data_IF_471910767643
#
_entry.id   IF_471910767643
#
_cell.length_a   1.000
_cell.length_b   1.000
_cell.length_c   1.000
_cell.angle_alpha   90.00
_cell.angle_beta   90.00
_cell.angle_gamma   90.00
#
_symmetry.space_group_name_H-M   'P 1'
#
loop_
_entity.id
_entity.type
_entity.pdbx_description
1 polymer ?
#
# COMPACT_ATOMS: atom_id res chain seq x y z
N UNK A 1 24.70 -39.67 -40.74
CA UNK A 1 24.74 -38.42 -41.31
C UNK A 1 24.79 -37.26 -40.31
N UNK A 2 26.30 -37.12 -40.09
CA UNK A 2 26.47 -36.43 -38.82
C UNK A 2 27.27 -34.98 -39.44
N UNK A 3 26.36 -33.85 -38.72
CA UNK A 3 26.70 -32.78 -39.35
C UNK A 3 27.03 -31.81 -37.97
N UNK A 4 28.31 -31.70 -37.60
CA UNK A 4 29.35 -30.68 -36.86
C UNK A 4 28.97 -29.00 -37.41
N UNK A 5 28.95 -28.14 -36.21
CA UNK A 5 29.14 -27.02 -36.52
C UNK A 5 30.12 -26.57 -35.19
N UNK A 6 31.33 -26.13 -35.81
CA UNK A 6 31.74 -25.23 -35.07
C UNK A 6 31.93 -23.80 -35.37
N UNK A 7 31.94 -22.86 -34.21
CA UNK A 7 32.05 -21.48 -34.25
C UNK A 7 32.36 -21.06 -32.89
N UNK A 8 33.92 -20.61 -33.35
CA UNK A 8 34.77 -19.76 -32.37
C UNK A 8 34.02 -18.72 -30.94
N UNK A 9 34.58 -18.76 -30.24
CA UNK A 9 35.12 -17.53 -29.44
C UNK A 9 35.20 -16.15 -29.37
N UNK A 10 34.92 -15.14 -28.65
CA UNK A 10 36.12 -14.12 -28.05
C UNK A 10 35.35 -13.41 -27.33
N UNK A 11 36.75 -13.74 -26.35
CA UNK A 11 36.77 -12.97 -25.39
C UNK A 11 37.64 -11.75 -25.00
N UNK A 12 36.76 -10.72 -24.74
CA UNK A 12 37.57 -9.71 -24.42
C UNK A 12 37.47 -9.12 -22.81
N UNK A 13 38.74 -9.01 -21.85
CA UNK A 13 38.80 -8.45 -21.18
C UNK A 13 39.76 -7.53 -20.67
N UNK A 14 38.89 -6.48 -20.37
CA UNK A 14 40.21 -5.19 -19.88
C UNK A 14 39.50 -5.07 -17.69
N UNK A 15 40.44 -5.42 -17.40
CA UNK A 15 40.44 -4.96 -16.15
C UNK A 15 40.96 -3.53 -15.97
N UNK A 16 39.85 -2.40 -14.83
CA UNK A 16 40.80 -1.36 -14.70
C UNK A 16 40.51 -0.99 -13.23
N UNK A 17 41.90 -2.04 -12.40
CA UNK A 17 41.81 -1.38 -11.07
C UNK A 17 42.90 0.17 -11.11
N UNK A 18 41.91 1.33 -10.11
CA UNK A 18 42.70 2.56 -9.55
C UNK A 18 42.67 2.24 -8.39
N UNK A 19 43.55 2.47 -7.40
CA UNK A 19 44.11 2.41 -6.03
C UNK A 19 44.63 4.02 -6.09
N UNK A 20 43.96 5.06 -5.27
CA UNK A 20 44.47 6.05 -4.64
C UNK A 20 43.82 6.27 -3.03
N UNK A 21 44.49 6.49 -2.31
CA UNK A 21 44.55 6.75 -0.60
C UNK A 21 44.49 8.17 -0.51
N UNK A 22 44.27 8.54 1.14
CA UNK A 22 44.06 9.96 1.60
C UNK A 22 43.24 10.80 1.62
N UNK A 23 43.42 12.20 2.59
CA UNK A 23 42.80 11.53 4.39
C UNK A 23 41.84 12.83 4.86
N UNK A 24 41.58 11.59 5.94
CA UNK A 24 40.90 12.94 6.83
C UNK A 24 41.12 14.43 7.30
N UNK A 25 39.65 15.14 7.07
CA UNK A 25 39.84 16.74 7.16
C UNK A 25 38.84 16.80 7.80
N UNK A 26 38.99 17.00 9.22
CA UNK A 26 37.48 17.64 10.10
C UNK A 26 37.77 18.77 9.79
N UNK A 27 36.68 19.72 9.03
CA UNK A 27 36.25 21.10 9.45
C UNK A 27 34.09 20.94 9.57
N UNK A 28 34.17 21.26 10.43
CA UNK A 28 32.35 21.77 11.04
C UNK A 28 32.11 22.63 9.79
N UNK A 29 31.44 22.22 8.73
CA UNK A 29 30.38 24.05 8.89
C UNK A 29 29.35 24.56 9.84
N UNK A 30 30.27 24.89 10.13
CA UNK A 30 28.93 25.83 11.22
C UNK A 30 27.90 26.36 10.27
N UNK A 31 26.67 25.95 10.44
CA UNK A 31 25.27 26.71 9.80
C UNK A 31 24.55 27.22 10.53
N UNK A 32 24.64 28.43 10.50
CA UNK A 32 24.00 29.35 11.17
C UNK A 32 22.65 29.06 10.86
N UNK A 33 21.82 28.80 11.85
CA UNK A 33 20.15 29.05 11.48
C UNK A 33 19.65 30.43 12.16
N UNK A 34 19.48 31.06 11.31
CA UNK A 34 19.07 32.46 11.04
C UNK A 34 17.57 32.42 11.02
N UNK A 35 16.59 32.47 12.13
CA UNK A 35 15.56 32.46 12.21
C UNK A 35 14.97 33.65 11.92
N UNK A 36 14.68 33.63 10.70
CA UNK A 36 13.69 35.20 10.07
C UNK A 36 12.31 34.69 10.60
N UNK A 37 11.53 34.42 11.46
CA UNK A 37 10.55 34.97 11.62
C UNK A 37 9.85 36.56 10.48
N UNK A 38 8.70 35.12 9.23
CA UNK A 38 7.90 36.36 8.89
C UNK A 38 6.29 36.13 8.72
N UNK A 39 5.40 36.66 10.18
CA UNK A 39 4.34 36.69 9.99
C UNK A 39 3.72 37.06 8.94
N UNK A 40 2.56 36.05 7.94
CA UNK A 40 1.72 36.12 7.21
C UNK A 40 0.85 34.80 7.41
N UNK A 41 -0.05 34.89 8.09
CA UNK A 41 -1.29 33.59 8.30
C UNK A 41 -2.21 33.92 7.11
N UNK A 42 -2.51 32.64 6.38
CA UNK A 42 -3.34 32.85 5.47
C UNK A 42 -2.82 31.57 3.92
N UNK A 43 -1.51 30.75 4.19
CA UNK A 43 -1.34 29.85 3.47
C UNK A 43 -2.34 28.55 3.61
N UNK A 44 -2.76 28.12 3.10
CA UNK A 44 -3.51 26.95 3.30
C UNK A 44 -2.11 25.59 3.21
N UNK A 45 -1.64 25.24 4.43
CA UNK A 45 -0.26 24.21 4.14
C UNK A 45 -0.62 23.25 3.49
N UNK A 46 -0.76 23.29 2.53
CA UNK A 46 -0.61 21.59 1.31
C UNK A 46 0.20 20.86 2.39
N UNK A 47 -0.14 20.08 3.41
CA UNK A 47 0.58 18.81 3.37
C UNK A 47 1.04 18.05 2.39
N UNK A 48 2.44 18.10 2.10
CA UNK A 48 2.66 17.43 1.04
C UNK A 48 2.66 15.85 1.08
N UNK A 49 1.75 15.44 0.42
CA UNK A 49 1.97 13.84 0.52
C UNK A 49 3.40 13.38 0.01
N UNK A 50 3.80 12.58 1.27
CA UNK A 50 5.03 11.66 0.64
C UNK A 50 4.43 10.57 -0.82
N UNK A 51 5.22 10.88 -1.47
CA UNK A 51 4.67 10.03 -2.95
C UNK A 51 5.38 8.74 -2.65
N UNK A 52 4.80 7.84 -3.44
CA UNK A 52 5.11 6.37 -3.10
C UNK A 52 6.11 6.13 -4.06
N UNK A 53 7.14 5.27 -3.10
CA UNK A 53 8.45 4.84 -3.59
C UNK A 53 8.48 4.16 -5.42
N UNK A 54 9.40 4.77 -6.08
CA UNK A 54 9.53 3.94 -7.18
C UNK A 54 9.85 2.30 -7.28
N UNK A 55 9.07 1.75 -7.80
CA UNK A 55 9.25 0.11 -7.85
C UNK A 55 7.97 -0.32 -6.51
N UNK A 56 7.34 0.29 -6.31
CA UNK A 56 6.13 -0.22 -5.16
C UNK A 56 5.30 -0.79 -6.48
N UNK A 57 4.25 -1.41 -6.20
CA UNK A 57 3.30 -2.39 -6.40
C UNK A 57 2.11 -1.21 -6.18
N UNK A 58 1.42 -1.15 -7.09
CA UNK A 58 -0.31 -0.52 -7.06
C UNK A 58 -1.11 -1.25 -7.94
N UNK A 59 -2.36 -0.58 -6.87
CA UNK A 59 -3.82 -0.92 -7.72
C UNK A 59 -4.35 0.30 -8.15
N UNK A 60 -4.61 0.59 -9.07
CA UNK A 60 -5.60 2.06 -9.44
C UNK A 60 -6.44 1.96 -10.09
N UNK A 61 -7.09 3.00 -10.48
CA UNK A 61 -7.95 3.14 -11.77
C UNK A 61 -8.30 3.87 -12.78
N UNK A 62 -7.97 3.20 -14.18
CA UNK A 62 -8.07 4.05 -15.21
C UNK A 62 -9.53 3.92 -15.88
N UNK A 63 -10.16 4.88 -16.20
CA UNK A 63 -11.45 4.46 -17.29
C UNK A 63 -12.69 3.96 -16.93
N UNK A 64 -12.61 3.63 -15.59
CA UNK A 64 -13.31 2.71 -14.74
C UNK A 64 -12.94 1.64 -15.01
N UNK A 65 -11.52 1.41 -14.79
CA UNK A 65 -10.90 0.11 -14.85
C UNK A 65 -10.03 -0.08 -14.21
N UNK A 66 -9.70 -1.28 -13.26
CA UNK A 66 -8.77 -1.51 -12.10
C UNK A 66 -7.62 -1.75 -12.75
N UNK A 67 -6.82 -1.85 -12.04
CA UNK A 67 -5.57 -2.27 -12.86
C UNK A 67 -3.97 -2.51 -11.44
N UNK A 68 -3.42 -3.22 -11.79
CA UNK A 68 -1.84 -3.63 -11.25
C UNK A 68 -0.86 -3.19 -12.03
N UNK A 69 -0.25 -2.42 -11.21
CA UNK A 69 1.01 -1.85 -11.51
C UNK A 69 2.13 -1.43 -10.97
N UNK A 70 3.81 -1.80 -11.78
CA UNK A 70 4.58 -1.12 -11.10
C UNK A 70 5.22 0.52 -11.71
N UNK A 71 5.52 1.27 -10.43
CA UNK A 71 6.03 2.69 -10.33
C UNK A 71 7.39 2.31 -11.23
N UNK A 72 7.63 3.19 -12.34
CA UNK A 72 8.83 3.09 -12.84
C UNK A 72 9.25 4.52 -12.38
N UNK A 73 8.35 5.58 -12.51
CA UNK A 73 8.78 7.25 -12.09
C UNK A 73 8.17 7.56 -11.09
N UNK A 74 8.41 8.40 -10.58
CA UNK A 74 7.36 9.59 -9.66
C UNK A 74 7.53 11.19 -10.38
N UNK A 75 6.62 12.21 -10.71
CA UNK A 75 6.62 13.01 -11.32
C UNK A 75 5.76 13.99 -10.24
N UNK A 76 6.53 15.17 -9.43
CA UNK A 76 6.37 16.03 -8.76
C UNK A 76 5.66 17.16 -9.38
N UNK A 77 4.24 17.72 -8.99
CA UNK A 77 3.69 18.70 -9.45
C UNK A 77 4.26 20.06 -8.34
N UNK A 78 4.55 21.33 -8.87
CA UNK A 78 4.64 22.09 -8.46
C UNK A 78 3.29 22.92 -7.43
N UNK A 79 2.23 22.11 -7.40
CA UNK A 79 1.27 22.45 -6.73
C UNK A 79 1.52 21.12 -5.35
N UNK A 80 1.94 20.37 -5.36
CA UNK A 80 2.48 19.49 -4.20
C UNK A 80 1.92 17.67 -4.15
N UNK A 81 1.46 17.37 -5.95
CA UNK A 81 0.73 16.45 -6.01
C UNK A 81 1.78 15.67 -6.95
N UNK A 82 1.41 14.82 -6.83
CA UNK A 82 2.40 13.56 -7.47
C UNK A 82 1.31 12.59 -9.07
N UNK A 83 2.34 12.64 -9.72
CA UNK A 83 1.62 11.59 -10.88
C UNK A 83 2.52 10.72 -11.10
N UNK A 84 2.26 9.09 -11.32
CA UNK A 84 3.32 8.26 -11.29
C UNK A 84 3.22 7.70 -13.15
N UNK A 85 4.57 7.43 -13.43
CA UNK A 85 4.62 6.52 -14.66
C UNK A 85 4.73 4.94 -14.23
N UNK A 86 3.41 4.13 -14.44
CA UNK A 86 2.99 2.76 -14.17
C UNK A 86 3.44 1.92 -15.16
N UNK A 87 3.65 0.56 -15.24
CA UNK A 87 3.68 -0.62 -15.91
C UNK A 87 2.94 -1.61 -15.40
N UNK A 88 1.96 -2.14 -16.00
CA UNK A 88 1.38 -3.55 -15.86
C UNK A 88 2.56 -4.63 -16.10
N UNK A 89 1.97 -6.23 -16.16
CA UNK A 89 2.26 -7.11 -15.96
C UNK A 89 2.10 -7.35 -17.56
N UNK A 90 1.74 -6.48 -18.42
CA UNK A 90 1.63 -6.94 -20.19
C UNK A 90 2.67 -5.60 -20.72
N UNK A 91 3.36 -4.91 -20.24
CA UNK A 91 4.54 -3.67 -20.08
C UNK A 91 3.42 -2.56 -20.39
N UNK A 92 2.28 -2.95 -20.67
CA UNK A 92 1.47 -1.41 -20.87
C UNK A 92 2.05 -0.20 -20.00
N UNK A 93 2.29 1.01 -20.69
CA UNK A 93 2.51 2.06 -19.84
C UNK A 93 1.33 2.65 -19.34
N UNK A 94 1.12 3.73 -17.88
CA UNK A 94 0.30 4.40 -17.71
C UNK A 94 0.97 5.57 -17.13
N UNK A 95 0.11 6.71 -17.23
CA UNK A 95 0.32 7.92 -16.16
C UNK A 95 -0.97 8.07 -15.57
N UNK A 96 -0.78 7.94 -14.44
CA UNK A 96 -1.87 8.17 -13.36
C UNK A 96 -1.80 9.42 -12.11
N UNK A 97 -2.32 10.08 -12.32
CA UNK A 97 -2.73 10.76 -10.70
C UNK A 97 -2.55 10.15 -9.46
N UNK A 98 -1.97 11.05 -8.50
CA UNK A 98 -2.03 9.95 -7.10
C UNK A 98 -3.88 9.70 -6.58
N UNK A 99 -4.14 10.46 -6.53
CA UNK A 99 -5.80 10.25 -6.48
C UNK A 99 -6.29 9.10 -7.10
N UNK A 100 -5.69 8.55 -8.25
CA UNK A 100 -6.24 7.64 -8.94
C UNK A 100 -5.65 6.18 -8.12
N UNK A 101 -4.97 6.50 -7.39
CA UNK A 101 -3.92 5.52 -6.55
C UNK A 101 -5.07 4.70 -5.51
N UNK A 102 -5.71 3.80 -5.60
CA UNK A 102 -6.56 2.63 -4.41
C UNK A 102 -5.69 2.50 -3.25
N UNK A 103 -4.20 1.19 -3.73
CA UNK A 103 -3.55 0.69 -2.85
C UNK A 103 -2.36 0.75 -3.41
N UNK A 104 -1.20 0.69 -2.05
CA UNK A 104 -0.24 0.83 -2.53
C UNK A 104 1.02 -0.32 -1.77
N UNK A 105 1.47 -0.92 -2.24
CA UNK A 105 2.27 -2.12 -1.23
C UNK A 105 3.97 -1.69 -1.65
N UNK A 106 5.03 -2.06 -1.15
CA UNK A 106 6.77 -1.83 -1.62
C UNK A 106 6.34 -3.13 -1.80
N UNK A 107 7.44 -3.24 -2.86
CA UNK A 107 8.34 -4.20 -3.74
C UNK A 107 9.57 -4.37 -2.86
N UNK A 108 9.72 -6.39 -3.09
CA UNK A 108 10.51 -6.81 -2.19
C UNK A 108 11.80 -6.53 -2.74
N UNK A 109 13.46 -6.33 -1.93
CA UNK A 109 14.36 -6.19 -2.55
C UNK A 109 15.11 -7.18 -3.76
N UNK A 110 14.18 -8.28 -3.17
CA UNK A 110 14.50 -9.65 -4.37
C UNK A 110 14.19 -9.69 -5.57
N UNK A 111 14.45 -10.10 -6.96
CA UNK A 111 13.57 -9.93 -7.98
C UNK A 111 12.47 -11.29 -8.25
N UNK A 112 13.26 -12.39 -7.52
CA UNK A 112 12.02 -13.48 -7.34
C UNK A 112 10.97 -13.49 -6.65
N UNK A 113 11.26 -12.77 -5.32
CA UNK A 113 10.21 -12.34 -4.68
C UNK A 113 9.32 -11.59 -4.90
N UNK A 114 9.71 -10.24 -6.06
CA UNK A 114 8.98 -9.29 -6.12
C UNK A 114 8.05 -9.86 -7.44
N UNK A 115 8.47 -11.05 -8.36
CA UNK A 115 8.04 -11.01 -9.42
C UNK A 115 6.17 -12.11 -8.48
N UNK A 116 6.94 -12.87 -7.95
CA UNK A 116 6.36 -13.84 -7.10
C UNK A 116 5.25 -12.96 -6.56
N UNK A 117 5.50 -12.30 -5.57
CA UNK A 117 4.35 -10.97 -4.92
C UNK A 117 3.73 -10.27 -6.04
N UNK A 118 3.97 -10.07 -7.19
CA UNK A 118 3.43 -9.31 -8.43
C UNK A 118 1.94 -10.43 -8.73
N UNK A 119 2.79 -11.55 -9.03
CA UNK A 119 1.95 -12.56 -9.73
C UNK A 119 0.67 -12.67 -8.72
N UNK A 120 1.21 -12.84 -7.05
CA UNK A 120 -0.11 -13.39 -6.14
C UNK A 120 -0.82 -12.02 -6.17
N UNK A 121 -0.34 -10.61 -6.12
CA UNK A 121 -1.31 -9.47 -6.19
C UNK A 121 -2.47 -9.61 -7.34
N UNK A 122 -1.26 -9.44 -8.47
CA UNK A 122 -2.79 -10.06 -9.77
C UNK A 122 -3.79 -10.62 -9.84
N UNK A 123 -4.00 -12.29 -9.21
CA UNK A 123 -4.53 -13.30 -9.19
C UNK A 123 -5.27 -12.69 -8.00
N UNK A 124 -4.74 -12.15 -6.48
CA UNK A 124 -5.95 -11.40 -5.65
C UNK A 124 -6.58 -10.26 -5.71
N UNK A 125 -6.55 -9.85 -6.52
CA UNK A 125 -7.34 -8.48 -6.78
C UNK A 125 -8.63 -9.04 -8.23
N UNK A 126 -8.43 -10.11 -8.68
CA UNK A 126 -9.44 -10.76 -9.35
C UNK A 126 -10.34 -11.92 -8.67
N UNK A 127 -9.80 -12.41 -7.46
CA UNK A 127 -10.23 -13.16 -6.28
C UNK A 127 -11.61 -12.36 -5.65
N UNK A 128 -12.56 -13.23 -6.06
CA UNK A 128 -13.82 -12.61 -5.39
C UNK A 128 -14.11 -12.76 -3.54
N UNK A 129 -14.94 -11.81 -2.91
CA UNK A 129 -14.57 -11.48 -1.77
C UNK A 129 -14.81 -12.66 -0.89
N UNK A 130 -16.05 -13.58 -0.94
CA UNK A 130 -16.27 -14.37 -0.23
C UNK A 130 -14.72 -15.86 -0.20
N UNK A 131 -14.33 -15.54 -1.50
CA UNK A 131 -12.94 -16.41 -1.23
C UNK A 131 -11.75 -15.67 -0.61
N UNK A 132 -11.54 -14.46 -0.63
CA UNK A 132 -10.59 -13.68 0.22
C UNK A 132 -10.97 -14.08 1.73
N UNK A 133 -12.11 -13.82 2.41
CA UNK A 133 -12.32 -14.47 3.29
C UNK A 133 -11.70 -15.63 3.77
N UNK A 134 -12.14 -17.13 2.97
CA UNK A 134 -11.14 -18.10 3.13
C UNK A 134 -9.80 -17.97 2.97
N UNK A 135 -9.51 -17.54 2.78
CA UNK A 135 -7.98 -17.27 2.17
C UNK A 135 -7.22 -16.49 3.24
N UNK A 136 -7.74 -15.96 4.20
CA UNK A 136 -7.67 -14.65 5.21
C UNK A 136 -8.22 -15.79 6.25
N UNK A 137 -8.48 -16.56 6.42
CA UNK A 137 -9.47 -17.33 7.21
C UNK A 137 -10.06 -16.46 8.96
N UNK A 138 -10.76 -15.25 8.03
CA UNK A 138 -11.55 -14.64 8.79
C UNK A 138 -13.13 -15.41 9.36
N UNK A 139 -13.40 -15.64 10.19
CA UNK A 139 -15.03 -16.06 9.81
C UNK A 139 -15.61 -14.86 10.47
N UNK A 140 -16.95 -15.04 10.87
CA UNK A 140 -17.70 -13.55 11.23
C UNK A 140 -17.54 -13.25 12.84
N UNK A 141 -17.35 -14.38 13.78
CA UNK A 141 -16.82 -14.49 14.91
C UNK A 141 -15.83 -13.23 15.09
N UNK A 142 -14.69 -13.83 14.23
CA UNK A 142 -13.41 -13.05 14.05
C UNK A 142 -13.62 -11.62 14.05
N UNK A 143 -14.67 -11.15 13.02
CA UNK A 143 -14.72 -10.13 12.64
C UNK A 143 -15.70 -9.16 13.55
N UNK A 144 -16.29 -9.71 14.48
CA UNK A 144 -17.35 -9.14 15.72
C UNK A 144 -15.94 -8.73 17.00
N UNK A 145 -15.17 -9.96 17.14
CA UNK A 145 -14.42 -9.61 18.33
C UNK A 145 -13.06 -8.45 18.11
N UNK A 146 -13.33 -8.49 16.69
CA UNK A 146 -12.13 -7.42 16.20
C UNK A 146 -12.58 -6.37 15.49
N UNK A 147 -13.85 -5.95 16.13
CA UNK A 147 -14.93 -4.47 16.02
C UNK A 147 -15.20 -4.61 17.62
N UNK A 148 -15.09 -5.51 18.37
CA UNK A 148 -15.80 -5.33 19.63
C UNK A 148 -14.28 -5.03 20.68
N UNK A 149 -13.08 -5.33 20.19
CA UNK A 149 -11.79 -4.59 20.83
C UNK A 149 -11.34 -3.09 20.08
N UNK A 150 -11.62 -2.99 19.14
CA UNK A 150 -11.73 -2.07 18.41
C UNK A 150 -12.53 -0.94 18.66
N UNK A 151 -13.59 -1.22 19.57
CA UNK A 151 -14.40 -0.41 20.10
C UNK A 151 -13.97 -0.06 21.42
N UNK A 152 -13.40 -0.62 22.24
CA UNK A 152 -12.92 -1.25 23.50
C UNK A 152 -12.04 -0.01 23.76
N UNK A 153 -10.88 -0.19 23.07
CA UNK A 153 -9.18 0.36 22.56
C UNK A 153 -9.89 1.91 22.60
N UNK A 154 -11.05 2.34 21.68
CA UNK A 154 -11.45 3.65 21.87
C UNK A 154 -12.01 4.56 22.66
N UNK A 155 -12.85 3.58 23.45
CA UNK A 155 -13.33 4.38 25.09
C UNK A 155 -12.31 4.94 25.97
N UNK A 156 -10.57 4.48 25.76
CA UNK A 156 -9.64 4.90 26.44
C UNK A 156 -9.01 6.28 25.94
N UNK A 157 -9.27 7.51 26.04
CA UNK A 157 -9.03 8.72 25.50
C UNK A 157 -7.53 9.34 25.37
N UNK A 158 -7.34 8.49 23.98
CA UNK A 158 -6.45 9.45 22.97
C UNK A 158 -5.90 8.23 21.60
N UNK A 159 -6.59 7.07 21.73
CA UNK A 159 -5.81 6.14 20.23
C UNK A 159 -6.79 6.36 19.54
N UNK A 160 -7.11 6.93 18.31
CA UNK A 160 -7.49 7.13 17.04
C UNK A 160 -8.03 5.79 16.84
N UNK A 161 -9.40 5.57 16.57
CA UNK A 161 -10.38 4.38 16.72
C UNK A 161 -10.06 3.67 15.18
N UNK A 162 -9.26 3.76 14.51
CA UNK A 162 -8.51 3.99 13.29
C UNK A 162 -7.74 2.19 13.12
N UNK A 163 -8.72 1.23 12.67
CA UNK A 163 -7.74 -0.04 12.34
C UNK A 163 -7.46 0.09 10.87
N UNK A 164 -6.23 -0.26 11.21
CA UNK A 164 -5.60 -0.40 9.93
C UNK A 164 -5.36 -2.02 9.18
N UNK A 165 -5.38 -1.81 8.11
CA UNK A 165 -5.47 -3.78 7.30
C UNK A 165 -3.96 -4.72 8.05
N UNK A 166 -3.37 -4.11 8.65
CA UNK A 166 -2.33 -4.68 9.18
C UNK A 166 -2.66 -4.88 10.84
N UNK A 167 -2.74 -4.47 11.30
CA UNK A 167 -3.91 -4.57 12.95
C UNK A 167 -4.98 -5.30 12.67
N UNK A 168 -5.76 -5.02 11.67
CA UNK A 168 -6.76 -6.34 12.09
C UNK A 168 -6.54 -7.82 11.29
N UNK A 169 -5.29 -7.77 10.85
CA UNK A 169 -4.46 -9.18 10.68
C UNK A 169 -3.72 -9.78 12.24
N UNK A 170 -3.11 -8.72 12.89
CA UNK A 170 -2.76 -9.10 14.25
C UNK A 170 -3.10 -9.48 15.07
N UNK A 171 -4.55 -8.84 15.16
CA UNK A 171 -5.66 -9.15 16.26
C UNK A 171 -6.27 -10.04 15.99
N UNK A 172 -6.80 -10.58 14.47
CA UNK A 172 -7.03 -11.84 14.21
C UNK A 172 -6.16 -13.60 14.06
N UNK A 173 -4.94 -13.18 14.20
CA UNK A 173 -4.01 -13.96 13.59
C UNK A 173 -2.64 -14.22 14.86
N UNK A 174 -2.73 -12.84 15.84
CA UNK A 174 -1.45 -12.81 16.62
C UNK A 174 0.18 -12.73 15.81
N UNK A 175 -0.03 -12.27 14.46
CA UNK A 175 1.06 -12.01 13.64
C UNK A 175 1.12 -10.77 12.72
N UNK A 176 2.66 -10.35 12.81
CA UNK A 176 2.70 -9.56 11.94
C UNK A 176 2.35 -10.11 10.52
N UNK A 177 0.99 -8.80 10.12
CA UNK A 177 0.61 -9.21 8.43
C UNK A 177 2.15 -8.84 7.84
N UNK A 178 1.47 -9.71 6.51
CA UNK A 178 2.44 -9.95 5.63
C UNK A 178 1.74 -8.70 4.25
N UNK A 179 2.86 -8.52 3.43
CA UNK A 179 2.05 -7.34 2.50
C UNK A 179 1.04 -8.09 1.76
N UNK A 180 0.95 -9.50 1.59
CA UNK A 180 -0.40 -10.01 0.93
C UNK A 180 -1.99 -10.13 1.88
N UNK A 181 -1.52 -10.36 2.73
CA UNK A 181 -2.61 -10.06 3.86
C UNK A 181 -3.14 -8.83 3.91
N UNK A 182 -2.35 -8.08 4.36
CA UNK A 182 -2.50 -6.47 4.31
C UNK A 182 -3.30 -6.03 3.33
N UNK A 183 -2.99 -6.63 2.00
CA UNK A 183 -3.91 -6.12 1.11
C UNK A 183 -5.21 -7.12 0.83
N UNK A 184 -5.61 -8.36 1.13
CA UNK A 184 -6.57 -9.10 0.94
C UNK A 184 -7.03 -8.43 2.57
N UNK A 185 -7.15 -8.61 3.63
CA UNK A 185 -7.46 -7.32 4.76
C UNK A 185 -8.17 -6.57 4.01
N UNK A 186 -7.39 -5.50 3.33
CA UNK A 186 -7.42 -4.35 3.00
C UNK A 186 -9.16 -3.57 1.90
N UNK A 187 -9.23 -5.55 1.58
CA UNK A 187 -10.04 -5.91 0.27
C UNK A 187 -11.43 -6.59 1.12
N UNK A 188 -11.62 -7.01 1.88
CA UNK A 188 -12.04 -7.64 2.73
C UNK A 188 -12.90 -6.81 3.69
N UNK A 189 -12.65 -5.65 4.56
CA UNK A 189 -12.58 -5.00 5.26
C UNK A 189 -13.29 -3.88 4.54
N UNK A 190 -13.23 -3.50 2.97
CA UNK A 190 -14.59 -2.78 2.00
C UNK A 190 -15.75 -3.63 1.75
N UNK A 191 -15.96 -5.14 2.04
CA UNK A 191 -16.92 -5.85 1.58
C UNK A 191 -18.05 -4.98 2.45
N UNK A 192 -19.11 -5.66 1.96
CA UNK A 192 -20.93 -5.61 2.63
C UNK A 192 -20.62 -6.01 4.30
N UNK A 193 -20.18 -7.02 4.69
CA UNK A 193 -20.15 -7.57 6.06
C UNK A 193 -19.56 -6.74 6.67
N UNK A 194 -18.20 -6.65 6.44
CA UNK A 194 -16.97 -5.90 7.20
C UNK A 194 -18.05 -4.24 7.24
N UNK A 195 -18.52 -3.96 6.61
CA UNK A 195 -19.33 -1.99 6.12
C UNK A 195 -20.20 -2.36 7.23
N UNK A 196 -20.56 -3.44 7.92
CA UNK A 196 -21.26 -3.55 8.94
C UNK A 196 -20.89 -2.66 10.57
N UNK A 197 -19.74 -3.29 10.53
CA UNK A 197 -19.03 -3.16 11.31
C UNK A 197 -17.70 -1.95 11.34
N UNK A 198 -17.40 -1.62 10.73
CA UNK A 198 -16.29 -0.42 10.09
C UNK A 198 -16.64 0.47 8.78
N UNK A 199 -16.18 1.56 9.31
CA UNK A 199 -16.55 2.42 7.80
C UNK A 199 -14.91 3.05 7.43
N UNK A 200 -14.79 3.37 6.29
CA UNK A 200 -13.44 3.47 5.52
C UNK A 200 -13.25 5.57 6.06
N UNK A 201 -11.95 5.05 6.28
CA UNK A 201 -11.42 6.33 6.21
C UNK A 201 -10.53 6.91 5.24
N UNK A 202 -10.86 8.20 4.50
CA UNK A 202 -10.79 8.04 3.00
C UNK A 202 -9.43 8.83 3.05
N UNK A 203 -8.17 9.37 2.78
CA UNK A 203 -7.00 10.25 3.14
C UNK A 203 -6.66 10.80 1.36
N UNK A 204 -7.45 11.42 0.47
CA UNK A 204 -7.61 11.95 -0.78
C UNK A 204 -7.80 11.36 -1.64
N UNK A 205 -8.94 10.49 -1.63
CA UNK A 205 -9.67 9.20 -2.34
C UNK A 205 -9.29 8.10 -2.11
N UNK A 206 -8.19 7.45 -1.09
CA UNK A 206 -8.05 6.65 -0.74
C UNK A 206 -7.79 5.78 0.78
N UNK A 207 -8.70 4.75 0.69
CA UNK A 207 -8.84 3.87 1.80
C UNK A 207 -7.70 3.58 2.75
N UNK A 208 -7.40 4.56 4.00
CA UNK A 208 -6.02 4.57 4.75
C UNK A 208 -6.32 3.62 5.67
N UNK A 209 -7.54 3.47 6.24
CA UNK A 209 -7.84 2.72 8.23
C UNK A 209 -9.02 2.75 7.66
N UNK A 210 -9.69 1.95 9.07
CA UNK A 210 -11.20 1.98 9.05
C UNK A 210 -11.37 2.22 10.92
N UNK A 211 -12.52 2.82 10.77
CA UNK A 211 -13.28 3.65 11.65
C UNK A 211 -14.42 2.38 12.30
N UNK A 212 -14.31 1.91 14.02
CA UNK A 212 -15.36 1.40 14.10
C UNK A 212 -16.38 1.56 14.60
N UNK A 213 -17.23 1.09 13.99
CA UNK A 213 -18.91 1.74 14.79
C UNK A 213 -19.37 1.61 15.56
N UNK A 214 -20.04 2.75 15.98
CA UNK A 214 -20.84 2.45 17.43
C UNK A 214 -21.55 1.35 17.46
N UNK A 215 -21.70 0.90 18.79
CA UNK A 215 -22.41 -0.72 19.26
C UNK A 215 -24.19 -0.22 18.68
N UNK A 216 -24.72 1.01 18.93
CA UNK A 216 -26.21 1.09 17.89
C UNK A 216 -26.38 1.16 17.00
N UNK A 217 -24.65 1.67 16.14
CA UNK A 217 -25.14 1.69 14.54
C UNK A 217 -25.00 0.54 13.99
N UNK A 218 -24.26 -0.41 14.82
CA UNK A 218 -24.27 -1.52 14.40
C UNK A 218 -25.36 -2.68 14.59
N UNK A 219 -26.23 -2.76 15.90
CA UNK A 219 -27.33 -3.23 16.02
C UNK A 219 -28.79 -2.64 14.72
N UNK A 220 -28.95 -1.39 14.74
CA UNK A 220 -29.36 -0.70 13.90
C UNK A 220 -29.03 -1.50 12.26
N UNK A 221 -27.82 -1.66 12.10
CA UNK A 221 -27.48 -1.93 10.83
C UNK A 221 -27.89 -4.25 11.01
N UNK A 222 -27.49 -4.40 11.64
CA UNK A 222 -27.76 -6.15 11.88
C UNK A 222 -29.60 -6.40 11.41
N UNK A 223 -30.32 -5.44 12.24
CA UNK A 223 -31.85 -5.67 11.98
C UNK A 223 -32.39 -5.18 10.63
N UNK A 224 -31.44 -4.61 9.80
CA UNK A 224 -31.65 -4.59 8.70
C UNK A 224 -31.03 -5.88 7.65
N UNK A 225 -30.10 -6.11 8.18
CA UNK A 225 -30.03 -7.60 7.30
C UNK A 225 -30.09 -9.12 7.33
N UNK A 226 -30.62 -8.97 8.74
CA UNK A 226 -31.80 -10.16 9.11
C UNK A 226 -32.96 -10.26 7.99
N UNK A 227 -33.24 -9.20 7.34
CA UNK A 227 -34.44 -9.37 6.54
C UNK A 227 -33.84 -10.06 5.07
N UNK A 228 -32.57 -10.45 4.89
CA UNK A 228 -32.08 -10.69 4.14
C UNK A 228 -31.45 -11.96 4.41
N UNK A 229 -32.11 -12.82 4.81
CA UNK A 229 -31.44 -14.41 4.91
C UNK A 229 -30.55 -14.80 3.82
N UNK A 230 -29.85 -15.28 3.70
CA UNK A 230 -28.89 -16.13 3.00
C UNK A 230 -28.93 -17.41 3.03
#
# INVERSE_FOLDING_TARGET
MLRLLVVSALSFSTATAFVANAPASITKPFMASSCMHSKKPGGDEVENQQAFAVGSFIEFVEKSRTHIGKIEAVEHKSSGGARYQVVDSEGHPFNIPDKDVKYCMACPSSPGQAEKLYKEFCKAQETPIQSIQKEIDVTPELLLMAWEEAVEDGEEESSSHNLTPASFIELVHAHAASAMEKYLAWKYLQSEQAHIFFKEIKNHGRVVSFKAKTRKAVDNAKDVSDIFDF
#
